data_IF_584192543297
#
_entry.id   IF_584192543297
#
_cell.length_a   1.000
_cell.length_b   1.000
_cell.length_c   1.000
_cell.angle_alpha   90.00
_cell.angle_beta   90.00
_cell.angle_gamma   90.00
#
_symmetry.space_group_name_H-M   'P 1'
#
loop_
_entity.id
_entity.type
_entity.pdbx_description
1 polymer ?
#
# COMPACT_ATOMS: atom_id res chain seq x y z
N UNK A 1 0.74 10.62 -29.29
CA UNK A 1 -0.01 10.15 -28.33
C UNK A 1 -0.68 8.54 -28.22
N UNK A 2 -0.11 7.86 -26.91
CA UNK A 2 -0.02 6.67 -27.14
C UNK A 2 -1.65 6.12 -27.01
N UNK A 3 -2.57 5.21 -27.51
CA UNK A 3 -3.70 5.49 -26.93
C UNK A 3 -4.05 4.96 -25.80
N UNK A 4 -3.21 4.30 -25.04
CA UNK A 4 -3.12 3.54 -24.20
C UNK A 4 -3.08 4.92 -22.57
N UNK A 5 -2.36 6.14 -23.19
CA UNK A 5 -2.37 6.85 -21.81
C UNK A 5 -3.34 7.73 -21.75
N UNK A 6 -3.99 7.67 -23.16
CA UNK A 6 -5.06 8.73 -22.78
C UNK A 6 -6.46 7.91 -22.29
N UNK A 7 -6.07 6.46 -22.36
CA UNK A 7 -7.15 5.19 -21.78
C UNK A 7 -6.82 5.94 -20.57
N UNK A 8 -5.96 5.73 -19.77
CA UNK A 8 -5.21 5.91 -18.63
C UNK A 8 -5.88 6.70 -17.91
N UNK A 9 -5.83 8.06 -18.55
CA UNK A 9 -6.39 9.38 -17.68
C UNK A 9 -7.54 9.40 -18.00
N UNK A 10 -8.45 8.91 -18.78
CA UNK A 10 -10.00 8.84 -18.84
C UNK A 10 -10.38 8.11 -17.97
N UNK A 11 -9.76 7.09 -17.75
CA UNK A 11 -10.59 6.34 -16.49
C UNK A 11 -9.94 6.54 -15.13
N UNK A 12 -8.73 7.38 -14.83
CA UNK A 12 -9.14 8.04 -13.55
C UNK A 12 -9.77 9.10 -13.45
N UNK A 13 -9.68 9.79 -14.72
CA UNK A 13 -10.89 10.79 -14.36
C UNK A 13 -12.41 10.45 -14.34
N UNK A 14 -12.92 9.59 -14.59
CA UNK A 14 -14.08 8.76 -14.64
C UNK A 14 -14.24 7.87 -13.20
N UNK A 15 -13.75 7.26 -12.87
CA UNK A 15 -13.67 6.67 -11.56
C UNK A 15 -13.29 7.66 -10.46
N UNK A 16 -12.65 9.17 -10.54
CA UNK A 16 -12.60 9.77 -9.36
C UNK A 16 -13.39 10.38 -9.16
N UNK A 17 -14.64 10.95 -10.49
CA UNK A 17 -16.03 11.91 -10.74
C UNK A 17 -16.91 10.80 -9.62
N UNK A 18 -16.61 9.97 -10.05
CA UNK A 18 -18.17 8.36 -9.45
C UNK A 18 -17.81 8.67 -7.63
N UNK A 19 -16.47 8.66 -7.78
CA UNK A 19 -16.06 8.90 -6.20
C UNK A 19 -16.22 10.13 -5.76
N UNK A 20 -16.52 11.28 -5.73
CA UNK A 20 -17.12 12.97 -5.71
C UNK A 20 -18.67 12.00 -5.57
N UNK A 21 -19.04 12.00 -6.09
CA UNK A 21 -20.93 11.45 -6.41
C UNK A 21 -21.46 10.64 -5.17
N UNK A 22 -20.14 9.54 -4.95
CA UNK A 22 -20.73 8.90 -3.77
C UNK A 22 -19.98 9.43 -2.43
N UNK A 23 -19.02 10.23 -2.72
CA UNK A 23 -18.66 11.41 -1.28
C UNK A 23 -20.02 12.40 -1.05
N UNK A 24 -20.38 12.87 -1.78
CA UNK A 24 -21.50 13.68 -1.85
C UNK A 24 -23.03 13.05 -1.57
N UNK A 25 -22.95 11.86 -1.52
CA UNK A 25 -24.39 10.63 -1.20
C UNK A 25 -25.36 10.51 -2.31
N UNK A 26 -24.41 11.64 -3.39
CA UNK A 26 -24.99 11.27 -5.26
C UNK A 26 -24.79 10.23 -5.78
N UNK A 27 -23.84 9.24 -5.29
CA UNK A 27 -23.32 7.71 -5.88
C UNK A 27 -24.16 7.00 -6.76
N UNK A 28 -23.82 5.88 -7.79
CA UNK A 28 -25.00 5.25 -8.48
C UNK A 28 -25.49 4.52 -7.34
N UNK A 29 -24.99 4.23 -6.25
CA UNK A 29 -25.36 2.92 -4.97
C UNK A 29 -26.43 3.16 -4.52
N UNK A 30 -27.13 4.52 -4.43
CA UNK A 30 -28.05 4.84 -4.20
C UNK A 30 -28.25 4.79 -2.71
N UNK A 31 -27.00 4.83 -1.79
CA UNK A 31 -27.02 4.76 -0.52
C UNK A 31 -26.70 6.26 0.24
N UNK A 32 -27.44 6.56 1.47
CA UNK A 32 -27.38 7.50 1.76
C UNK A 32 -25.54 8.06 2.37
N UNK A 33 -25.50 9.29 2.48
CA UNK A 33 -23.96 9.60 2.69
C UNK A 33 -23.66 9.17 4.39
N UNK A 34 -22.23 8.21 3.81
CA UNK A 34 -21.71 7.70 4.98
C UNK A 34 -20.65 8.72 5.05
N UNK A 35 -19.96 8.11 6.35
CA UNK A 35 -18.34 8.82 6.64
C UNK A 35 -16.94 7.35 7.02
N UNK A 36 -16.23 8.23 7.59
CA UNK A 36 -15.15 6.68 7.56
C UNK A 36 -14.96 5.75 7.06
N UNK A 37 -14.45 4.73 7.28
CA UNK A 37 -14.25 3.18 6.79
C UNK A 37 -16.03 2.76 5.85
N UNK A 38 -17.35 2.72 6.19
CA UNK A 38 -17.75 2.46 5.15
C UNK A 38 -17.85 3.09 4.23
N UNK A 39 -17.54 5.12 4.29
CA UNK A 39 -17.66 5.59 2.60
C UNK A 39 -16.33 5.56 2.02
N UNK A 40 -15.57 4.64 2.48
CA UNK A 40 -14.31 4.38 1.93
C UNK A 40 -14.66 2.87 1.05
N UNK A 41 -14.79 2.19 1.81
CA UNK A 41 -15.40 0.83 1.08
C UNK A 41 -16.14 0.76 0.38
N UNK A 42 -17.63 1.68 0.16
CA UNK A 42 -18.57 2.24 -0.77
C UNK A 42 -17.69 2.84 -2.04
N UNK A 43 -16.92 3.91 -1.91
CA UNK A 43 -15.86 4.17 -2.74
C UNK A 43 -14.90 3.21 -3.53
N UNK A 44 -14.12 2.30 -3.14
CA UNK A 44 -13.23 1.54 -3.44
C UNK A 44 -14.20 0.61 -4.15
N UNK A 45 -15.37 -0.08 -4.11
CA UNK A 45 -16.01 -1.04 -4.52
C UNK A 45 -17.17 -0.03 -6.05
N UNK A 46 -17.44 1.18 -6.00
CA UNK A 46 -17.88 1.51 -7.02
C UNK A 46 -16.88 2.10 -7.93
N UNK A 47 -15.85 2.46 -7.56
CA UNK A 47 -14.58 2.18 -8.60
C UNK A 47 -14.14 1.57 -9.34
N UNK A 48 -13.64 0.63 -8.61
CA UNK A 48 -13.50 -0.63 -9.06
C UNK A 48 -14.35 -1.20 -9.89
N UNK A 49 -15.56 -1.73 -10.11
CA UNK A 49 -16.55 -1.77 -11.11
C UNK A 49 -16.13 -1.23 -11.96
N UNK A 50 -16.53 0.11 -12.02
CA UNK A 50 -15.94 0.89 -13.16
C UNK A 50 -15.24 0.77 -14.25
N UNK A 51 -14.17 0.60 -13.38
CA UNK A 51 -12.72 0.52 -13.84
C UNK A 51 -12.35 -0.96 -14.60
N UNK A 52 -13.14 -1.58 -13.95
CA UNK A 52 -13.03 -3.23 -14.73
C UNK A 52 -14.14 -3.13 -15.53
N UNK A 53 -15.69 -2.87 -15.47
CA UNK A 53 -16.55 -3.20 -16.99
C UNK A 53 -15.79 -1.88 -18.16
N UNK A 54 -14.84 -1.00 -17.66
CA UNK A 54 -14.03 -0.17 -19.38
C UNK A 54 -12.82 -0.35 -19.50
N UNK A 55 -12.44 -1.06 -18.59
CA UNK A 55 -10.86 -2.22 -19.05
C UNK A 55 -11.38 -3.19 -20.37
N UNK A 56 -12.51 -4.16 -19.43
CA UNK A 56 -13.05 -5.58 -20.36
C UNK A 56 -13.74 -5.09 -21.51
N UNK A 57 -14.39 -3.56 -21.55
CA UNK A 57 -14.80 -3.11 -22.63
C UNK A 57 -13.73 -2.71 -23.75
N UNK A 58 -12.61 -1.71 -23.23
CA UNK A 58 -11.85 -1.12 -24.10
C UNK A 58 -10.49 -1.75 -24.65
N UNK A 59 -10.17 -3.13 -23.78
CA UNK A 59 -9.16 -3.77 -23.85
C UNK A 59 -9.71 -4.70 -23.32
N UNK A 60 -10.43 -5.69 -24.14
CA UNK A 60 -10.91 -7.42 -23.49
C UNK A 60 -9.83 -8.27 -23.95
N UNK A 61 -8.82 -7.95 -24.06
CA UNK A 61 -7.46 -8.58 -23.93
C UNK A 61 -6.19 -8.73 -23.43
N UNK A 62 -6.14 -7.44 -22.82
CA UNK A 62 -5.52 -7.43 -21.13
C UNK A 62 -5.82 -7.74 -19.81
N UNK A 63 -4.44 -8.35 -19.62
CA UNK A 63 -5.02 -8.45 -18.12
C UNK A 63 -5.46 -7.24 -16.85
N UNK A 64 -6.06 -7.44 -15.80
CA UNK A 64 -6.24 -6.83 -15.18
C UNK A 64 -6.08 -7.21 -13.63
N UNK A 65 -4.82 -6.12 -12.73
CA UNK A 65 -4.35 -6.31 -11.15
C UNK A 65 -4.96 -5.10 -10.39
N UNK A 66 -6.12 -5.39 -10.03
CA UNK A 66 -7.01 -4.49 -9.34
C UNK A 66 -6.53 -4.70 -7.52
N UNK A 67 -6.43 -3.53 -6.64
CA UNK A 67 -6.68 -4.11 -5.36
C UNK A 67 -8.06 -4.67 -4.25
N UNK A 68 -9.14 -4.34 -5.59
CA UNK A 68 -10.32 -4.64 -4.82
C UNK A 68 -10.93 -6.28 -5.34
N UNK A 69 -9.85 -7.04 -5.90
CA UNK A 69 -10.03 -8.12 -6.85
C UNK A 69 -9.57 -9.13 -6.78
N UNK A 70 -9.82 -10.39 -6.07
CA UNK A 70 -8.87 -11.60 -6.36
C UNK A 70 -7.71 -11.56 -7.29
N UNK A 71 -6.63 -11.89 -7.32
CA UNK A 71 -5.55 -11.86 -8.16
C UNK A 71 -5.98 -12.70 -9.27
N UNK A 72 -6.11 -13.17 -10.45
CA UNK A 72 -5.93 -13.86 -11.88
C UNK A 72 -4.70 -14.18 -12.02
N UNK A 73 -3.65 -15.58 -11.60
CA UNK A 73 -2.49 -15.59 -11.99
C UNK A 73 -2.66 -15.34 -13.41
N UNK A 74 -3.98 -15.61 -14.34
CA UNK A 74 -3.86 -15.26 -15.86
C UNK A 74 -2.57 -14.40 -16.34
N UNK A 75 -2.76 -13.12 -15.31
CA UNK A 75 -1.75 -12.00 -15.41
C UNK A 75 -0.29 -12.50 -15.77
N UNK A 76 -0.36 -13.30 -14.69
CA UNK A 76 1.47 -13.54 -15.12
C UNK A 76 1.79 -14.57 -16.64
N UNK A 77 0.97 -14.73 -17.13
CA UNK A 77 1.44 -15.41 -18.59
C UNK A 77 1.18 -14.35 -19.48
N UNK A 78 0.14 -13.57 -19.30
CA UNK A 78 -0.68 -11.94 -20.13
C UNK A 78 1.17 -11.21 -20.55
N UNK A 79 1.06 -10.52 -21.58
CA UNK A 79 2.21 -9.06 -22.24
C UNK A 79 1.52 -7.98 -21.51
N UNK A 80 0.49 -7.79 -21.74
CA UNK A 80 -0.28 -6.20 -21.29
C UNK A 80 -1.17 -6.49 -19.77
N UNK A 81 -1.15 -5.95 -18.69
CA UNK A 81 -1.68 -6.06 -17.45
C UNK A 81 -2.12 -4.43 -17.45
N UNK A 82 -3.39 -4.44 -17.06
CA UNK A 82 -3.52 -3.25 -16.24
C UNK A 82 -3.25 -3.08 -14.84
N UNK A 83 -2.53 -2.85 -13.89
CA UNK A 83 -2.58 -2.78 -12.52
C UNK A 83 -3.30 -1.28 -12.13
N UNK A 84 -4.19 -0.87 -11.27
CA UNK A 84 -5.41 -0.20 -10.78
C UNK A 84 -5.51 -0.28 -9.60
N UNK A 85 -5.44 1.04 -8.95
CA UNK A 85 -6.16 1.22 -7.15
C UNK A 85 -7.29 1.97 -7.69
N UNK A 86 -8.36 1.64 -7.55
CA UNK A 86 -9.73 2.38 -7.38
C UNK A 86 -9.68 3.60 -6.69
N UNK A 87 -8.90 3.28 -5.57
CA UNK A 87 -9.37 4.45 -4.33
C UNK A 87 -8.08 4.24 -3.38
N UNK A 88 -6.66 4.85 -3.82
CA UNK A 88 -5.76 5.00 -2.89
C UNK A 88 -5.84 5.77 -1.77
N UNK A 89 -5.75 5.51 -0.36
CA UNK A 89 -6.39 6.58 0.28
C UNK A 89 -7.85 6.42 1.06
N UNK A 90 -8.13 5.64 1.09
CA UNK A 90 -9.69 5.19 1.55
C UNK A 90 -10.00 5.26 3.27
N UNK A 91 -9.02 5.72 3.63
CA UNK A 91 -8.70 6.53 5.40
C UNK A 91 -9.10 7.70 5.00
N UNK A 92 -8.56 8.73 4.24
CA UNK A 92 -8.85 9.74 4.05
C UNK A 92 -9.51 10.63 3.58
N UNK A 93 -10.02 9.74 1.77
CA UNK A 93 -11.32 9.77 1.30
C UNK A 93 -12.72 10.02 2.67
N UNK A 94 -12.63 8.63 3.27
CA UNK A 94 -13.63 8.40 4.52
C UNK A 94 -13.26 9.94 5.51
N UNK A 95 -12.62 10.67 5.40
CA UNK A 95 -12.11 11.64 6.76
C UNK A 95 -12.43 12.76 5.87
N UNK A 96 -13.59 13.54 6.60
CA UNK A 96 -14.24 14.95 6.59
C UNK A 96 -13.06 15.79 6.34
N UNK A 97 -13.02 16.12 5.29
CA UNK A 97 -12.25 17.52 5.02
C UNK A 97 -10.65 17.68 4.52
N UNK A 98 -10.42 16.30 4.39
CA UNK A 98 -8.84 15.86 3.41
C UNK A 98 -9.30 15.22 2.19
N UNK A 99 -8.09 16.28 1.37
CA UNK A 99 -7.76 15.86 0.14
C UNK A 99 -6.88 14.94 -0.86
N UNK A 100 -6.25 14.41 0.35
CA UNK A 100 -4.92 13.97 0.01
C UNK A 100 -5.46 11.91 -0.32
N UNK A 101 -6.00 11.95 -1.76
CA UNK A 101 -6.42 10.88 -1.70
C UNK A 101 -6.38 10.49 -3.31
N UNK A 102 -6.29 9.54 -4.07
CA UNK A 102 -6.19 9.44 -5.39
C UNK A 102 -6.72 7.84 -6.04
N UNK A 103 -6.80 7.97 -7.36
CA UNK A 103 -6.87 6.95 -8.18
C UNK A 103 -5.71 6.75 -8.91
N UNK A 104 -5.61 5.19 -9.12
CA UNK A 104 -4.42 4.99 -9.98
C UNK A 104 -4.80 3.53 -11.54
N UNK A 105 -4.30 4.02 -12.57
CA UNK A 105 -4.20 3.19 -13.27
C UNK A 105 -2.97 3.43 -14.03
N UNK A 106 -2.49 2.38 -14.23
CA UNK A 106 -1.13 2.08 -14.43
C UNK A 106 -1.25 0.78 -15.87
N UNK A 107 -0.88 0.89 -17.45
CA UNK A 107 -0.66 -0.65 -17.80
C UNK A 107 1.16 -0.63 -17.81
N UNK A 108 1.27 -1.63 -17.56
CA UNK A 108 2.57 -2.67 -17.41
C UNK A 108 2.38 -3.14 -18.82
N UNK A 109 3.59 -3.32 -19.88
CA UNK A 109 3.94 -4.48 -20.76
C UNK A 109 5.52 -4.96 -20.72
N UNK A 110 4.97 -6.35 -21.04
CA UNK A 110 5.99 -7.41 -20.76
C UNK A 110 7.50 -7.01 -21.20
N UNK A 111 8.51 -6.74 -20.53
CA UNK A 111 9.46 -6.39 -21.24
C UNK A 111 9.96 -5.10 -21.44
N UNK A 112 9.18 -4.36 -21.52
CA UNK A 112 9.18 -2.77 -21.54
C UNK A 112 8.76 -2.03 -20.46
N UNK A 113 7.93 -3.05 -18.91
CA UNK A 113 7.63 -1.97 -17.96
C UNK A 113 6.42 -1.45 -17.72
N UNK A 114 6.01 -0.03 -17.13
CA UNK A 114 5.14 0.97 -17.24
C UNK A 114 5.38 1.72 -18.74
N UNK A 115 4.31 1.57 -19.54
CA UNK A 115 4.56 1.82 -20.86
C UNK A 115 2.88 2.90 -20.81
N UNK A 116 2.09 3.42 -19.50
CA UNK A 116 1.38 4.52 -19.70
C UNK A 116 0.74 4.37 -17.94
N UNK A 117 0.03 5.60 -17.73
CA UNK A 117 0.14 5.31 -16.49
C UNK A 117 -0.79 7.29 -16.23
N UNK A 118 -1.66 7.24 -15.26
CA UNK A 118 -2.73 8.20 -14.92
C UNK A 118 -2.68 8.56 -13.59
N UNK A 119 -2.77 9.02 -12.64
CA UNK A 119 -3.34 9.29 -11.09
C UNK A 119 -4.24 10.69 -11.18
N UNK A 120 -5.23 9.82 -10.65
CA UNK A 120 -6.41 11.43 -10.79
C UNK A 120 -6.19 11.98 -8.86
N UNK A 121 -6.21 13.02 -8.73
CA UNK A 121 -6.68 14.03 -7.49
C UNK A 121 -7.90 14.43 -7.32
N UNK A 122 -9.06 13.98 -7.40
CA UNK A 122 -10.40 14.39 -7.39
C UNK A 122 -10.95 15.95 -6.62
N UNK A 123 -10.27 15.32 -5.19
CA UNK A 123 -10.32 16.76 -4.51
C UNK A 123 -10.11 17.89 -5.25
N UNK A 124 -8.92 17.83 -5.59
CA UNK A 124 -8.41 18.77 -6.65
C UNK A 124 -8.06 19.14 -7.98
N UNK A 125 -9.60 17.90 -8.52
CA UNK A 125 -9.97 18.39 -9.53
C UNK A 125 -8.56 18.35 -10.68
N UNK A 126 -7.72 17.47 -10.14
CA UNK A 126 -6.33 17.34 -11.11
C UNK A 126 -6.35 15.66 -11.53
N UNK A 127 -5.99 15.65 -13.11
CA UNK A 127 -5.37 14.38 -12.93
C UNK A 127 -4.11 14.76 -13.89
N UNK A 128 -2.94 13.25 -14.01
CA UNK A 128 -1.73 13.71 -13.91
C UNK A 128 -1.70 12.04 -14.96
N UNK A 129 -1.11 12.40 -16.08
CA UNK A 129 -0.83 11.23 -16.67
C UNK A 129 0.89 11.27 -17.91
N UNK A 130 0.87 10.29 -17.76
CA UNK A 130 2.46 9.80 -18.55
C UNK A 130 2.59 10.45 -19.85
N UNK A 131 1.22 10.89 -20.32
CA UNK A 131 1.32 11.78 -21.78
C UNK A 131 1.58 13.02 -21.80
N UNK A 132 1.64 13.84 -20.72
CA UNK A 132 1.59 14.56 -20.61
C UNK A 132 3.01 15.31 -20.73
N UNK A 133 3.09 17.00 -21.14
CA UNK A 133 4.25 17.41 -21.36
C UNK A 133 4.50 18.31 -19.89
N UNK A 134 5.40 17.53 -18.99
CA UNK A 134 5.56 17.98 -17.07
C UNK A 134 6.16 19.60 -17.68
N UNK A 135 5.89 20.74 -17.37
CA UNK A 135 7.15 21.23 -16.94
C UNK A 135 8.37 21.62 -16.14
N UNK A 136 9.13 21.75 -16.95
CA UNK A 136 10.61 21.29 -15.96
C UNK A 136 10.34 22.39 -14.99
N UNK A 137 10.05 23.78 -15.15
CA UNK A 137 9.84 24.95 -14.23
C UNK A 137 8.61 24.80 -13.10
N UNK A 138 8.10 23.57 -13.03
CA UNK A 138 7.38 23.22 -11.78
C UNK A 138 8.80 22.74 -10.70
N UNK A 139 9.68 22.21 -11.11
CA UNK A 139 10.51 22.62 -9.96
C UNK A 139 11.61 23.48 -10.23
N UNK A 140 11.95 24.33 -8.95
CA UNK A 140 12.93 25.38 -9.18
C UNK A 140 13.99 24.95 -9.37
N UNK A 141 15.11 25.61 -9.97
CA UNK A 141 15.90 24.85 -11.21
C UNK A 141 17.23 24.94 -9.78
N UNK A 142 17.43 25.43 -8.85
CA UNK A 142 17.96 24.61 -7.29
C UNK A 142 17.41 23.91 -6.62
N UNK A 143 17.85 23.23 -5.92
CA UNK A 143 17.37 22.34 -4.77
C UNK A 143 17.13 23.14 -3.69
N UNK A 144 16.02 23.86 -2.86
CA UNK A 144 16.16 24.69 -1.76
C UNK A 144 17.17 24.15 -0.52
N UNK A 145 17.58 25.09 0.03
CA UNK A 145 18.62 24.74 0.89
C UNK A 145 18.32 24.10 2.10
N UNK A 146 17.09 23.33 2.62
CA UNK A 146 16.08 22.66 3.43
C UNK A 146 15.34 21.85 2.20
N UNK A 147 15.52 20.73 1.93
CA UNK A 147 15.07 19.91 1.08
C UNK A 147 13.44 19.28 1.73
N UNK A 148 12.62 19.00 1.13
CA UNK A 148 11.37 17.99 1.87
C UNK A 148 11.17 16.94 1.29
N UNK A 149 11.22 15.60 2.45
CA UNK A 149 10.91 14.62 1.93
C UNK A 149 9.91 14.14 2.85
N UNK A 150 8.80 13.98 1.74
CA UNK A 150 7.39 13.01 2.06
C UNK A 150 7.44 11.45 2.45
N UNK A 151 7.03 11.53 3.31
CA UNK A 151 6.72 9.82 4.03
C UNK A 151 5.16 9.68 4.75
N UNK A 152 4.85 7.95 4.48
CA UNK A 152 3.64 7.88 5.20
C UNK A 152 3.48 8.86 6.60
N UNK A 153 2.43 9.13 6.52
CA UNK A 153 1.72 9.36 7.87
C UNK A 153 1.61 8.88 8.95
N UNK A 154 1.40 7.18 8.37
CA UNK A 154 0.40 5.74 9.42
C UNK A 154 2.01 5.42 9.53
N UNK A 155 2.82 5.72 8.87
CA UNK A 155 4.02 4.51 8.58
C UNK A 155 5.29 5.42 8.10
N UNK A 156 6.00 6.12 9.21
CA UNK A 156 7.03 6.83 9.12
C UNK A 156 8.24 6.10 8.73
N UNK A 157 9.34 5.47 7.84
CA UNK A 157 10.44 4.54 8.02
C UNK A 157 11.05 5.33 9.31
N UNK A 158 11.83 4.19 10.26
CA UNK A 158 11.81 4.81 11.17
C UNK A 158 13.58 5.58 11.57
N UNK A 159 14.41 4.87 10.13
CA UNK A 159 15.41 5.31 9.84
C UNK A 159 15.07 7.27 9.27
N UNK A 160 14.18 7.62 8.72
CA UNK A 160 14.32 8.92 8.16
C UNK A 160 14.61 10.13 8.96
N UNK A 161 14.38 10.29 10.26
CA UNK A 161 15.14 11.10 10.89
C UNK A 161 16.61 11.15 10.72
N UNK A 162 17.18 10.15 10.70
CA UNK A 162 19.03 10.44 10.89
C UNK A 162 19.22 10.59 8.97
N UNK A 163 18.25 10.08 8.22
CA UNK A 163 18.44 10.48 7.07
C UNK A 163 17.96 12.63 6.54
N UNK A 164 17.35 12.45 7.59
CA UNK A 164 16.62 14.36 7.29
C UNK A 164 17.88 15.26 7.70
N UNK A 165 18.35 14.31 8.71
CA UNK A 165 19.07 14.94 9.91
C UNK A 165 20.72 15.24 8.91
N UNK A 166 21.56 13.85 8.42
CA UNK A 166 22.54 14.19 6.91
C UNK A 166 22.53 15.06 5.95
N UNK A 167 20.78 14.79 5.40
CA UNK A 167 20.85 16.02 4.33
C UNK A 167 20.79 17.27 4.67
N UNK A 168 19.90 17.39 5.64
CA UNK A 168 19.52 19.06 6.52
C UNK A 168 18.49 18.70 5.52
N UNK A 169 17.50 17.57 5.74
CA UNK A 169 15.79 18.17 4.97
C UNK A 169 14.94 18.07 5.82
N UNK A 170 14.03 18.41 5.57
CA UNK A 170 12.76 18.36 6.80
C UNK A 170 11.89 17.01 6.13
N UNK A 171 11.47 16.18 7.37
CA UNK A 171 10.48 15.31 7.10
C UNK A 171 9.29 15.53 7.12
N UNK A 172 8.03 15.41 5.89
CA UNK A 172 6.45 15.80 5.97
C UNK A 172 5.94 14.81 5.77
N UNK A 173 4.44 14.10 6.24
CA UNK A 173 3.12 13.68 6.10
C UNK A 173 2.37 13.42 5.25
N UNK A 174 1.99 13.21 4.64
CA UNK A 174 0.66 13.10 3.90
C UNK A 174 0.53 11.44 3.63
N UNK A 175 -0.96 11.47 3.38
CA UNK A 175 -2.04 10.27 3.37
C UNK A 175 -1.50 9.62 2.06
N UNK A 176 -2.37 8.89 1.52
CA UNK A 176 -2.08 8.13 0.02
C UNK A 176 -0.97 7.86 -0.54
N UNK A 177 -0.46 6.94 -1.39
CA UNK A 177 0.84 7.22 -2.73
C UNK A 177 0.43 7.61 -3.29
N UNK A 178 -0.32 7.93 -3.81
CA UNK A 178 -0.75 8.85 -5.16
C UNK A 178 -0.28 10.09 -4.44
N UNK A 179 -0.77 10.94 -3.79
CA UNK A 179 -0.78 12.32 -3.08
C UNK A 179 0.61 12.10 -3.11
N UNK A 180 1.20 11.75 -2.41
CA UNK A 180 2.84 11.92 -2.24
C UNK A 180 3.44 11.69 -2.59
N UNK A 181 3.36 10.92 -4.14
CA UNK A 181 4.08 11.07 -5.25
C UNK A 181 3.96 12.32 -6.41
N UNK A 182 2.48 12.49 -6.53
CA UNK A 182 1.71 13.72 -6.89
C UNK A 182 2.41 15.26 -6.61
N UNK A 183 2.53 15.17 -5.15
CA UNK A 183 3.34 16.40 -4.59
C UNK A 183 4.69 16.71 -4.83
N UNK A 184 5.49 15.10 -5.29
CA UNK A 184 7.08 15.95 -5.52
C UNK A 184 6.65 15.74 -7.34
N UNK A 185 5.84 15.66 -7.88
CA UNK A 185 5.54 15.97 -9.29
C UNK A 185 5.06 17.26 -9.56
N UNK A 186 4.25 18.03 -8.66
CA UNK A 186 4.08 19.87 -8.10
C UNK A 186 5.23 20.28 -8.03
N UNK A 187 6.15 20.02 -7.27
CA UNK A 187 7.41 20.69 -6.97
C UNK A 187 7.24 20.80 -5.27
N UNK A 188 5.72 20.24 -4.92
CA UNK A 188 5.83 21.20 -3.32
C UNK A 188 6.77 20.06 -2.27
N UNK A 189 7.26 18.97 -2.56
CA UNK A 189 8.18 18.44 -1.68
C UNK A 189 9.50 17.97 -2.70
N UNK A 190 10.43 17.41 -2.03
CA UNK A 190 11.44 17.14 -3.35
C UNK A 190 11.69 15.74 -3.55
N UNK A 191 11.32 14.84 -2.27
CA UNK A 191 11.11 13.48 -2.45
C UNK A 191 9.73 12.93 -1.55
N UNK A 192 9.93 11.76 -1.94
CA UNK A 192 8.66 10.53 -1.51
C UNK A 192 9.60 9.29 -1.34
N UNK A 193 9.83 8.60 0.11
CA UNK A 193 10.54 7.62 0.47
C UNK A 193 9.38 6.95 1.12
N UNK A 194 9.32 5.49 0.95
CA UNK A 194 8.19 4.41 1.31
C UNK A 194 8.97 3.37 1.70
N UNK A 195 9.21 3.01 3.07
CA UNK A 195 9.84 1.53 3.42
C UNK A 195 8.70 0.45 4.64
N UNK A 196 9.50 -0.63 4.54
CA UNK A 196 8.25 -1.39 4.80
C UNK A 196 6.96 -1.78 3.93
N UNK A 197 7.11 -1.73 2.90
CA UNK A 197 6.36 -2.31 1.91
C UNK A 197 5.19 -1.58 1.42
N UNK A 198 4.71 -2.23 0.39
CA UNK A 198 3.43 -1.39 -0.77
C UNK A 198 3.43 -2.49 -1.91
N UNK A 199 2.21 -2.24 -2.11
CA UNK A 199 1.80 -2.84 -3.22
C UNK A 199 1.84 -2.44 -4.83
N UNK A 200 1.75 -3.64 -5.70
CA UNK A 200 1.69 -2.80 -7.15
C UNK A 200 1.12 -1.79 -7.36
N UNK A 201 -0.20 -1.84 -7.03
CA UNK A 201 -1.28 -0.81 -7.72
C UNK A 201 -0.98 0.20 -6.98
N UNK A 202 -0.37 0.49 -5.37
CA UNK A 202 -0.27 1.25 -4.96
C UNK A 202 1.25 2.61 -5.02
N UNK A 203 1.69 2.07 -6.36
CA UNK A 203 2.91 3.04 -6.82
C UNK A 203 2.74 2.27 -8.54
N UNK A 204 2.68 1.81 -9.20
CA UNK A 204 2.34 1.38 -10.62
C UNK A 204 2.18 2.75 -11.19
N UNK A 205 1.38 3.67 -11.04
CA UNK A 205 0.71 4.83 -11.70
C UNK A 205 1.65 5.70 -11.11
N UNK A 206 1.63 6.32 -10.14
CA UNK A 206 2.54 7.09 -9.47
C UNK A 206 4.32 7.13 -9.96
N UNK A 207 4.26 5.68 -10.41
CA UNK A 207 5.88 5.76 -11.03
C UNK A 207 5.92 6.46 -12.18
N UNK A 208 4.95 5.35 -13.14
CA UNK A 208 4.92 5.80 -14.23
C UNK A 208 4.40 7.55 -14.84
N UNK A 209 3.80 8.30 -13.55
CA UNK A 209 4.04 9.67 -13.91
C UNK A 209 4.80 10.36 -13.71
N UNK A 210 6.04 10.00 -12.51
CA UNK A 210 6.98 10.71 -11.84
C UNK A 210 7.85 10.22 -13.26
N UNK A 211 8.11 8.98 -13.70
CA UNK A 211 9.08 8.82 -14.74
C UNK A 211 8.70 9.79 -15.85
N UNK A 212 7.49 9.85 -16.17
CA UNK A 212 7.30 10.95 -17.35
C UNK A 212 7.86 12.41 -17.54
N UNK A 213 7.42 12.50 -15.98
CA UNK A 213 7.93 13.97 -15.59
C UNK A 213 9.61 14.13 -15.34
N UNK A 214 9.94 13.29 -15.83
CA UNK A 214 11.80 12.90 -15.41
C UNK A 214 12.07 13.05 -14.34
N UNK A 215 11.26 12.31 -13.52
CA UNK A 215 11.65 12.50 -11.44
C UNK A 215 12.69 11.28 -11.93
N UNK A 216 13.92 10.94 -10.17
CA UNK A 216 14.32 9.90 -10.46
C UNK A 216 13.44 8.83 -9.46
N UNK A 217 13.15 7.73 -10.37
CA UNK A 217 12.31 6.64 -9.63
C UNK A 217 12.96 5.48 -9.26
N UNK A 218 13.27 4.40 -7.96
CA UNK A 218 14.16 3.13 -7.97
C UNK A 218 13.53 3.13 -6.71
N UNK A 219 14.23 1.31 -6.10
CA UNK A 219 14.16 1.46 -5.08
C UNK A 219 15.13 2.06 -4.03
N UNK A 220 15.07 1.46 -2.79
CA UNK A 220 15.99 2.63 -1.35
C UNK A 220 17.42 2.21 -1.94
N UNK A 221 17.97 0.93 -2.64
CA UNK A 221 19.16 0.43 -2.75
C UNK A 221 19.40 1.07 -3.99
N UNK A 222 18.42 2.01 -4.89
CA UNK A 222 18.73 1.89 -6.08
C UNK A 222 18.78 1.28 -7.29
N UNK A 223 17.93 -0.08 -6.94
CA UNK A 223 17.68 -0.97 -7.82
C UNK A 223 16.27 -0.49 -9.09
N UNK A 224 15.95 -1.24 -9.88
CA UNK A 224 14.69 -0.89 -10.44
C UNK A 224 13.55 -1.01 -9.78
N UNK A 225 12.31 -0.72 -10.09
CA UNK A 225 11.20 -1.11 -9.74
C UNK A 225 10.28 -2.01 -10.52
N UNK A 226 10.31 -3.20 -10.17
CA UNK A 226 9.84 -4.18 -10.95
C UNK A 226 8.33 -4.72 -10.27
N UNK A 227 7.52 -4.70 -11.96
CA UNK A 227 6.37 -4.67 -11.65
C UNK A 227 5.44 -5.93 -12.26
N UNK A 228 4.40 -6.08 -12.15
CA UNK A 228 3.90 -7.52 -12.61
C UNK A 228 4.13 -8.92 -11.71
N UNK A 229 4.68 -8.89 -10.37
CA UNK A 229 5.38 -9.98 -10.25
C UNK A 229 4.23 -11.08 -9.29
N UNK A 230 4.26 -12.27 -9.32
CA UNK A 230 3.85 -13.62 -9.18
C UNK A 230 3.02 -12.67 -7.83
N UNK A 231 3.89 -12.05 -6.94
CA UNK A 231 3.15 -11.54 -5.60
C UNK A 231 3.61 -10.11 -5.69
N UNK A 232 2.31 -9.56 -5.80
CA UNK A 232 2.61 -8.01 -6.50
C UNK A 232 2.67 -6.67 -5.65
N UNK A 233 4.00 -6.67 -4.91
CA UNK A 233 4.50 -6.09 -3.74
C UNK A 233 5.76 -5.82 -3.74
N UNK A 234 6.25 -4.28 -3.59
CA UNK A 234 7.44 -3.80 -4.05
C UNK A 234 7.81 -3.13 -2.07
N UNK A 235 9.24 -3.76 -1.69
CA UNK A 235 9.62 -4.12 -0.17
C UNK A 235 9.80 -2.46 0.07
N UNK A 236 10.43 -1.52 -0.76
CA UNK A 236 10.56 0.23 -0.84
C UNK A 236 10.23 0.58 -1.92
N UNK A 237 10.31 2.10 -1.80
CA UNK A 237 10.43 2.91 -3.17
C UNK A 237 11.11 4.10 -3.00
N UNK A 238 11.73 5.05 -4.06
CA UNK A 238 11.60 6.43 -3.69
C UNK A 238 11.17 7.42 -5.07
N UNK A 239 10.59 8.09 -4.87
CA UNK A 239 10.73 9.13 -5.91
C UNK A 239 11.25 10.25 -5.60
N UNK A 240 11.84 11.12 -6.37
CA UNK A 240 12.69 12.22 -5.75
C UNK A 240 12.89 13.11 -7.36
N UNK A 241 13.60 14.32 -6.89
CA UNK A 241 14.37 14.86 -8.04
C UNK A 241 15.63 14.40 -8.31
N UNK A 242 16.12 14.28 -9.88
CA UNK A 242 17.17 13.73 -10.00
C UNK A 242 18.27 14.40 -9.27
N UNK A 243 18.36 15.53 -9.17
CA UNK A 243 19.17 16.26 -8.07
C UNK A 243 20.07 15.96 -7.04
N UNK A 244 18.88 15.34 -6.66
CA UNK A 244 19.19 14.78 -4.87
C UNK A 244 19.10 13.67 -4.94
N UNK A 245 18.78 12.59 -5.71
CA UNK A 245 18.86 10.96 -6.18
C UNK A 245 19.96 10.75 -5.25
N UNK A 246 21.28 11.23 -5.75
CA UNK A 246 22.50 9.84 -5.49
C UNK A 246 22.57 10.67 -3.66
N UNK A 247 22.40 11.44 -3.55
CA UNK A 247 23.11 12.01 -2.03
C UNK A 247 21.61 11.25 -1.02
N UNK A 248 20.40 11.29 -1.51
CA UNK A 248 19.34 10.57 -0.80
C UNK A 248 19.74 9.24 -0.64
N UNK A 249 20.16 8.98 -1.62
CA UNK A 249 20.05 7.41 -1.58
C UNK A 249 21.58 7.04 -0.66
N UNK A 250 22.66 7.22 -0.98
CA UNK A 250 23.67 7.38 0.06
C UNK A 250 23.38 7.50 1.29
N UNK A 251 22.18 8.40 1.86
CA UNK A 251 21.84 8.68 3.14
C UNK A 251 21.41 7.70 3.64
N UNK A 252 20.18 6.92 3.23
CA UNK A 252 19.05 5.59 3.19
C UNK A 252 20.47 4.82 3.15
N UNK A 253 21.46 4.65 2.40
CA UNK A 253 22.67 3.46 2.47
C UNK A 253 22.89 3.62 4.06
N UNK A 254 22.82 4.51 4.73
CA UNK A 254 23.97 4.81 5.67
C UNK A 254 23.54 4.16 7.10
N UNK A 255 22.05 4.47 6.98
CA UNK A 255 20.95 4.87 7.99
C UNK A 255 19.98 3.76 8.02
N UNK A 256 19.69 3.05 6.61
CA UNK A 256 18.26 1.89 6.62
C UNK A 256 18.96 0.79 7.19
N UNK A 257 17.94 -0.28 7.67
CA UNK A 257 18.12 -1.54 7.92
C UNK A 257 18.72 -2.49 6.77
N UNK A 258 19.54 -3.48 7.08
CA UNK A 258 20.35 -3.83 5.74
C UNK A 258 19.01 -5.49 5.05
N UNK A 259 18.06 -5.41 5.88
CA UNK A 259 16.73 -6.30 5.43
C UNK A 259 15.62 -5.75 5.02
N UNK A 260 15.15 -5.34 4.01
CA UNK A 260 13.57 -4.80 3.49
C UNK A 260 13.13 -6.34 3.80
N UNK A 261 12.32 -6.55 3.98
CA UNK A 261 11.19 -7.39 4.15
C UNK A 261 10.75 -8.12 2.95
N UNK A 262 10.91 -9.18 2.52
CA UNK A 262 10.07 -10.04 1.22
C UNK A 262 9.05 -9.83 1.29
N UNK A 263 8.32 -9.72 0.16
CA UNK A 263 7.22 -9.81 -0.12
C UNK A 263 5.66 -10.56 1.02
N UNK A 264 6.22 -11.88 1.11
CA UNK A 264 5.74 -12.36 2.01
C UNK A 264 5.63 -12.81 3.55
N UNK A 265 7.07 -12.04 3.84
CA UNK A 265 7.18 -11.30 4.81
C UNK A 265 6.72 -10.03 5.27
N UNK A 266 6.28 -9.32 4.41
CA UNK A 266 5.31 -7.90 4.58
C UNK A 266 3.84 -8.43 4.36
N UNK A 267 3.45 -9.82 4.09
CA UNK A 267 2.23 -10.14 3.93
C UNK A 267 1.64 -10.21 5.49
N UNK A 268 2.60 -11.23 5.76
CA UNK A 268 2.43 -11.69 7.37
C UNK A 268 2.59 -10.70 8.66
N UNK A 269 3.59 -9.82 7.91
CA UNK A 269 3.61 -8.53 8.65
C UNK A 269 2.03 -7.54 9.16
N UNK A 270 1.54 -7.76 7.90
CA UNK A 270 0.19 -6.68 7.81
C UNK A 270 -1.04 -7.52 8.38
N UNK A 271 -1.00 -8.34 8.20
CA UNK A 271 -2.09 -9.16 9.29
C UNK A 271 -1.60 -9.13 10.76
N UNK A 272 -0.55 -9.67 10.99
CA UNK A 272 -0.08 -9.58 12.36
C UNK A 272 -0.37 -8.06 13.03
N UNK A 273 0.14 -7.21 12.30
CA UNK A 273 -0.26 -6.04 12.35
C UNK A 273 -1.78 -5.89 12.87
N UNK A 274 -2.64 -5.99 11.71
CA UNK A 274 -4.23 -6.05 11.95
C UNK A 274 -4.87 -6.54 13.51
N UNK A 275 -4.26 -7.15 13.97
CA UNK A 275 -4.55 -8.00 15.41
C UNK A 275 -4.76 -6.69 16.23
N UNK A 276 -3.50 -5.76 16.01
CA UNK A 276 -4.23 -4.05 16.99
C UNK A 276 -4.57 -3.51 16.86
N UNK A 277 -4.73 -2.76 15.43
CA UNK A 277 -4.88 -2.27 14.62
C UNK A 277 -6.82 -1.78 14.27
N UNK A 278 -7.43 -3.44 14.53
CA UNK A 278 -8.28 -3.76 13.71
C UNK A 278 -8.63 -3.08 12.37
N UNK A 279 -7.70 -2.86 11.37
CA UNK A 279 -7.76 -2.70 10.26
C UNK A 279 -6.87 -3.46 9.47
N UNK A 280 -7.89 -4.83 8.94
CA UNK A 280 -7.39 -5.57 8.08
C UNK A 280 -8.16 -5.01 6.17
N UNK A 281 -8.04 -3.66 6.02
CA UNK A 281 -8.64 -3.44 4.43
C UNK A 281 -6.81 -3.97 4.12
N UNK A 282 -5.88 -4.07 4.41
CA UNK A 282 -4.44 -3.79 3.54
C UNK A 282 -4.52 -5.44 3.83
N UNK A 283 -4.99 -6.34 4.58
CA UNK A 283 -4.89 -7.70 4.55
C UNK A 283 -5.38 -9.06 3.43
N UNK A 284 -4.49 -9.64 2.53
CA UNK A 284 -4.71 -10.04 1.51
C UNK A 284 -5.45 -11.92 1.93
N UNK A 285 -6.62 -12.51 1.87
CA UNK A 285 -6.40 -13.60 2.22
C UNK A 285 -7.10 -14.20 1.02
N UNK A 286 -6.86 -15.20 0.68
CA UNK A 286 -7.14 -15.85 -0.59
C UNK A 286 -9.05 -16.94 -0.24
N UNK A 287 -9.78 -16.24 -0.95
CA UNK A 287 -11.51 -16.56 -0.74
C UNK A 287 -11.50 -17.91 0.14
N UNK A 288 -10.70 -18.90 -0.24
CA UNK A 288 -11.16 -20.15 0.88
C UNK A 288 -9.69 -20.24 2.05
N UNK A 289 -9.22 -19.34 1.57
CA UNK A 289 -8.35 -19.21 3.22
C UNK A 289 -8.89 -19.66 4.55
N UNK A 290 -8.07 -20.17 5.44
CA UNK A 290 -8.69 -20.73 6.34
C UNK A 290 -7.16 -20.72 7.86
N UNK A 291 -7.91 -20.77 8.59
CA UNK A 291 -7.40 -20.50 10.12
C UNK A 291 -7.20 -21.24 11.35
N UNK A 292 -6.62 -21.74 11.78
CA UNK A 292 -6.37 -23.11 12.75
C UNK A 292 -5.61 -22.33 14.00
N UNK A 293 -6.09 -22.24 15.07
CA UNK A 293 -5.63 -21.68 16.67
C UNK A 293 -5.52 -22.69 17.46
N UNK A 294 -4.20 -23.03 17.89
CA UNK A 294 -4.09 -24.47 19.25
C UNK A 294 -4.93 -25.85 18.82
N UNK A 295 -4.82 -26.10 17.31
CA UNK A 295 -5.65 -27.06 16.90
C UNK A 295 -6.83 -26.73 16.39
N UNK A 296 -7.87 -25.95 17.11
CA UNK A 296 -9.11 -25.67 17.06
C UNK A 296 -9.39 -24.77 15.83
N UNK A 297 -10.50 -25.24 14.36
CA UNK A 297 -10.35 -24.50 13.62
C UNK A 297 -11.35 -23.10 13.78
N UNK A 298 -10.55 -21.91 13.43
CA UNK A 298 -11.40 -20.55 14.19
C UNK A 298 -12.05 -19.52 12.53
N UNK A 299 -11.39 -19.96 11.10
CA UNK A 299 -11.92 -19.56 10.34
C UNK A 299 -12.16 -20.57 8.84
N UNK A 300 -12.78 -20.09 8.36
CA UNK A 300 -13.23 -21.14 7.21
C UNK A 300 -13.69 -20.67 5.40
N UNK A 301 -13.17 -18.82 5.54
CA UNK A 301 -13.11 -18.44 4.62
C UNK A 301 -12.14 -16.76 4.65
N UNK A 302 -11.71 -16.24 4.02
CA UNK A 302 -10.88 -15.31 3.73
C UNK A 302 -10.84 -14.23 4.14
N UNK A 303 -12.64 -14.36 3.69
CA UNK A 303 -13.63 -13.08 4.29
C UNK A 303 -14.01 -13.44 6.10
N UNK A 304 -14.52 -14.42 6.36
CA UNK A 304 -14.72 -14.68 8.19
C UNK A 304 -13.40 -14.33 8.78
N UNK A 305 -12.31 -14.35 8.32
CA UNK A 305 -11.00 -14.25 8.85
C UNK A 305 -10.70 -12.65 8.98
N UNK A 306 -11.34 -11.64 7.98
CA UNK A 306 -10.96 -10.44 7.78
C UNK A 306 -11.85 -9.65 9.04
N UNK A 307 -12.99 -10.21 8.79
CA UNK A 307 -14.25 -9.85 9.55
C UNK A 307 -14.21 -9.99 11.05
N UNK A 308 -13.30 -11.20 11.50
CA UNK A 308 -12.82 -11.31 12.63
C UNK A 308 -11.42 -10.73 12.96
N UNK A 309 -10.63 -9.76 12.48
CA UNK A 309 -9.62 -9.36 12.65
C UNK A 309 -10.65 -7.90 13.17
N UNK A 310 -11.26 -7.30 12.23
CA UNK A 310 -11.94 -6.16 12.70
C UNK A 310 -12.96 -6.14 12.95
N UNK A 311 -13.37 -7.06 13.85
CA UNK A 311 -15.13 -6.97 14.37
C UNK A 311 -14.94 -7.54 15.64
N UNK A 312 -13.94 -9.03 15.94
CA UNK A 312 -14.09 -9.99 16.69
C UNK A 312 -13.55 -9.56 18.04
N UNK A 313 -14.62 -9.49 18.88
CA UNK A 313 -14.29 -9.38 20.45
C UNK A 313 -12.69 -10.28 21.24
N UNK A 314 -12.47 -11.43 20.27
CA UNK A 314 -11.72 -11.99 21.07
C UNK A 314 -10.12 -10.75 20.27
N UNK A 315 -9.90 -9.93 19.86
CA UNK A 315 -8.73 -9.06 19.65
C UNK A 315 -8.93 -7.98 20.21
N UNK A 316 -10.22 -7.34 20.66
CA UNK A 316 -10.06 -5.95 21.13
C UNK A 316 -9.14 -5.99 22.32
N UNK A 317 -8.86 -7.09 23.49
CA UNK A 317 -8.27 -6.71 24.08
C UNK A 317 -6.34 -6.65 24.20
N UNK A 318 -5.95 -6.91 22.72
CA UNK A 318 -4.82 -6.83 22.52
C UNK A 318 -4.82 -5.30 22.28
N UNK A 319 -3.12 -5.17 23.22
CA UNK A 319 -2.59 -3.52 23.16
C UNK A 319 -1.19 -3.54 22.43
N UNK A 320 -0.60 -4.76 22.28
CA UNK A 320 0.84 -4.44 21.46
C UNK A 320 1.59 -5.77 21.54
N UNK A 321 2.08 -5.82 20.21
CA UNK A 321 2.91 -6.80 19.75
C UNK A 321 4.34 -6.36 19.63
N UNK A 322 5.07 -7.50 20.40
CA UNK A 322 6.68 -6.65 21.15
C UNK A 322 7.49 -8.25 20.03
N UNK A 323 9.10 -7.73 19.88
CA UNK A 323 9.70 -8.88 19.66
C UNK A 323 9.40 -9.78 18.31
N UNK A 324 8.88 -9.12 17.61
CA UNK A 324 8.40 -9.20 16.01
C UNK A 324 9.28 -9.82 15.31
N UNK A 325 9.42 -11.11 14.91
CA UNK A 325 10.49 -11.66 14.27
C UNK A 325 10.07 -12.62 12.98
N UNK A 326 10.56 -12.70 12.11
CA UNK A 326 10.07 -13.44 10.74
C UNK A 326 11.25 -14.53 10.15
N UNK A 327 10.89 -15.51 9.58
CA UNK A 327 11.34 -16.73 9.13
C UNK A 327 10.61 -17.09 7.65
N UNK A 328 11.54 -17.28 6.58
CA UNK A 328 10.66 -17.39 5.44
C UNK A 328 11.24 -18.68 4.66
N UNK A 329 10.82 -19.77 4.33
CA UNK A 329 10.47 -20.46 3.57
C UNK A 329 9.85 -21.46 2.65
N UNK A 330 10.19 -21.36 0.85
CA UNK A 330 9.10 -21.23 0.00
C UNK A 330 8.43 -20.69 -0.03
N UNK A 331 7.40 -21.02 0.24
CA UNK A 331 5.61 -20.13 0.23
C UNK A 331 5.41 -19.72 1.46
N UNK A 332 6.03 -20.63 2.80
CA UNK A 332 5.70 -20.22 4.49
C UNK A 332 6.49 -18.82 4.46
N UNK A 333 5.83 -18.68 5.75
CA UNK A 333 6.47 -17.82 6.77
C UNK A 333 6.01 -17.99 8.06
N UNK A 334 6.84 -17.99 9.06
CA UNK A 334 6.71 -18.10 10.39
C UNK A 334 6.66 -16.86 10.86
N UNK A 335 6.05 -15.92 11.40
CA UNK A 335 5.72 -14.96 12.50
C UNK A 335 6.01 -14.97 13.91
N UNK A 336 6.85 -14.96 14.97
CA UNK A 336 7.13 -15.42 16.37
C UNK A 336 7.42 -13.91 16.55
N UNK A 337 6.26 -14.01 17.82
CA UNK A 337 6.50 -12.55 18.90
C UNK A 337 5.66 -12.79 19.91
N UNK A 338 6.01 -12.04 20.86
CA UNK A 338 4.72 -11.73 21.94
C UNK A 338 3.80 -10.54 21.80
N UNK A 339 2.46 -11.20 22.54
CA UNK A 339 1.20 -10.23 22.37
C UNK A 339 0.77 -9.87 23.62
N UNK A 340 0.49 -8.63 24.00
CA UNK A 340 0.07 -8.19 25.73
C UNK A 340 -1.31 -7.67 25.49
N UNK A 341 -1.94 -8.59 26.07
CA UNK A 341 -2.98 -8.39 26.27
C UNK A 341 -3.60 -8.05 27.37
N UNK A 342 -4.88 -6.84 27.67
CA UNK A 342 -5.49 -5.65 28.50
C UNK A 342 -6.85 -6.38 29.02
N UNK A 343 -6.59 -6.56 30.44
CA UNK A 343 -7.91 -7.08 31.01
C UNK A 343 -8.07 -5.57 31.79
N UNK A 344 -7.22 -4.66 32.22
CA UNK A 344 -7.22 -3.45 32.64
C UNK A 344 -6.12 -2.77 32.29
N UNK A 345 -6.47 -1.43 32.76
CA UNK A 345 -5.01 -0.53 32.14
C UNK A 345 -4.16 -0.89 33.31
N UNK A 346 -3.51 -1.32 34.51
CA UNK A 346 -3.13 -2.11 35.13
C UNK A 346 -2.65 -3.84 35.00
N UNK A 347 -3.18 -4.32 34.40
CA UNK A 347 -3.35 -6.20 33.72
C UNK A 347 -2.82 -6.09 32.71
N UNK A 348 -1.86 -6.65 32.56
CA UNK A 348 -1.54 -7.11 31.44
C UNK A 348 -0.94 -8.79 31.55
N UNK A 349 -1.26 -9.08 30.25
CA UNK A 349 -1.50 -10.94 30.01
C UNK A 349 -0.27 -11.02 29.04
N UNK A 350 0.82 -11.34 29.19
CA UNK A 350 1.22 -11.36 28.25
C UNK A 350 1.85 -13.39 27.59
N UNK A 351 1.72 -13.30 26.02
CA UNK A 351 1.11 -14.91 25.47
C UNK A 351 2.87 -14.99 24.38
N UNK A 352 3.38 -16.01 24.33
CA UNK A 352 4.21 -15.86 22.74
C UNK A 352 3.36 -16.96 21.86
N UNK A 353 3.39 -16.37 20.93
CA UNK A 353 2.21 -16.42 19.35
C UNK A 353 3.48 -16.78 18.27
N UNK A 354 3.42 -18.01 17.92
CA UNK A 354 4.32 -18.64 16.71
C UNK A 354 3.11 -18.76 15.34
N UNK A 355 2.88 -17.65 14.39
CA UNK A 355 2.12 -17.89 13.97
C UNK A 355 3.00 -18.22 12.21
N UNK A 356 2.18 -19.51 11.68
CA UNK A 356 2.64 -20.24 10.36
C UNK A 356 1.67 -19.75 8.99
N UNK A 357 1.90 -18.94 8.39
CA UNK A 357 1.33 -18.50 7.05
C UNK A 357 1.82 -19.00 5.90
N UNK A 358 1.15 -20.03 4.89
CA UNK A 358 1.08 -20.48 3.62
C UNK A 358 0.62 -19.42 2.39
N UNK A 359 1.94 -18.99 2.15
CA UNK A 359 1.65 -17.65 0.65
C UNK A 359 2.33 -17.91 -0.37
N UNK A 360 1.36 -18.92 -1.18
CA UNK A 360 1.97 -19.31 -2.78
C UNK A 360 1.95 -18.25 -3.60
N UNK A 361 1.26 -17.17 -3.26
CA UNK A 361 1.25 -15.71 -4.58
C UNK A 361 0.40 -14.77 -4.14
N UNK A 362 0.85 -14.10 -3.62
CA UNK A 362 -0.20 -12.55 -3.65
C UNK A 362 -1.38 -12.94 -2.80
N UNK A 363 -1.57 -13.91 -1.80
CA UNK A 363 -2.68 -13.99 -0.90
C UNK A 363 -2.40 -15.09 -0.19
N UNK A 364 -2.68 -14.50 1.26
CA UNK A 364 -2.24 -15.62 2.35
C UNK A 364 -3.65 -16.89 2.28
N UNK A 365 -3.25 -18.26 2.11
CA UNK A 365 -3.65 -19.35 1.65
C UNK A 365 -4.29 -19.95 3.18
N UNK A 366 -3.70 -20.18 4.01
CA UNK A 366 -3.41 -20.61 5.26
C UNK A 366 -2.79 -20.27 6.85
N UNK A 367 -3.49 -19.79 7.74
CA UNK A 367 -2.77 -19.50 8.84
C UNK A 367 -2.92 -20.38 10.01
N UNK A 368 -1.80 -21.10 10.65
CA UNK A 368 -1.99 -21.95 11.76
C UNK A 368 -1.12 -20.97 12.88
N UNK A 369 -1.61 -20.56 13.95
CA UNK A 369 -1.39 -19.85 15.08
C UNK A 369 -1.06 -21.17 16.01
N UNK A 370 0.30 -21.08 16.90
CA UNK A 370 0.50 -21.56 18.69
C UNK A 370 0.19 -20.44 18.93
N UNK A 371 -0.27 -20.67 20.87
CA UNK A 371 -0.29 -19.59 21.24
C UNK A 371 -0.16 -20.37 22.97
N UNK A 372 0.85 -19.75 23.01
CA UNK A 372 2.07 -20.13 24.46
C UNK A 372 1.87 -19.43 25.53
N UNK A 373 1.86 -19.42 26.64
CA UNK A 373 1.77 -18.62 28.10
C UNK A 373 3.33 -18.60 27.90
N UNK A 374 3.18 -16.75 28.10
CA UNK A 374 4.54 -16.43 28.49
C UNK A 374 4.86 -16.19 29.81
N UNK A 375 6.28 -17.42 30.14
CA UNK A 375 6.41 -17.68 31.55
C UNK A 375 6.88 -16.27 32.28
N UNK A 376 6.34 -15.84 33.43
CA UNK A 376 7.23 -14.57 34.55
C UNK A 376 8.20 -15.37 34.57
N UNK A 377 9.88 -14.97 34.20
CA UNK A 377 11.21 -15.17 35.02
C UNK A 377 10.60 -15.08 36.51
N UNK A 378 10.27 -15.64 37.06
CA UNK A 378 10.89 -15.55 38.58
C UNK A 378 12.33 -15.35 38.54
N UNK A 379 12.54 -13.78 39.27
CA UNK A 379 14.01 -13.21 39.59
C UNK A 379 14.03 -11.96 39.48
N UNK A 380 13.99 -11.78 41.10
CA UNK A 380 14.52 -10.43 41.73
C UNK A 380 14.25 -10.24 42.96
N UNK A 381 14.95 -10.89 43.90
CA UNK A 381 14.92 -10.76 45.02
C UNK A 381 15.81 -9.42 45.67
#
# INVERSE_FOLDING_TARGET
MSADAGLAAVLAEGAGKLLLEVRSGTGPDGQPPAGGRELGRRGDGVANDYLLERLAAERPGDAVLSEESVDDSARLTGSRVWIIDPLDGSKEYGTPGREDWAVHVALWEKGRGITSAAVAQPALGKVYASHEAYDAQQHAAAVPPQPRIVVSGSRPPIFMDDVAAQLGAEVVTMGSAGAKAMAVVRGEVDAYVHAGGQWEWDSAAPVGVAQAAGLHCSRIDGSELVYNRPHPYLPDLVICRPEIASSLLAAIRTHAPDTADSARVAMAREYVGSLVSHDASKVRLAPDAWRVENGNRTGESGQEIRTELEQGEQYKPIRDIKALEFREWGPNVVARYTLDFGVSPSEVITVHVTEHFDIPGGEIASITAVIEPHERTEGGV
#
